data_IF_123761548063
#
_entry.id   IF_123761548063
#
_cell.length_a   1.000
_cell.length_b   1.000
_cell.length_c   1.000
_cell.angle_alpha   90.00
_cell.angle_beta   90.00
_cell.angle_gamma   90.00
#
_symmetry.space_group_name_H-M   'P 1'
#
loop_
_entity.id
_entity.type
_entity.pdbx_description
1 polymer ?
#
# COMPACT_ATOMS: atom_id res chain seq x y z
N UNK A 1 9.35 12.19 13.03
CA UNK A 1 9.26 12.07 11.14
C UNK A 1 7.33 12.36 11.39
N UNK A 2 6.89 13.09 10.22
CA UNK A 2 5.81 13.55 9.71
C UNK A 2 5.42 12.69 8.34
N UNK A 3 4.17 11.66 8.85
CA UNK A 3 3.88 10.82 7.68
C UNK A 3 2.43 10.93 7.52
N UNK A 4 1.82 10.90 6.10
CA UNK A 4 0.62 11.00 5.52
C UNK A 4 -0.17 9.84 5.45
N UNK A 5 -0.68 9.37 5.25
CA UNK A 5 -1.40 7.80 5.33
C UNK A 5 -3.11 8.26 4.58
N UNK A 6 -3.61 7.53 4.28
CA UNK A 6 -5.30 7.28 4.06
C UNK A 6 -5.81 7.02 5.45
N UNK A 7 -6.68 7.60 5.58
CA UNK A 7 -7.18 7.79 6.80
C UNK A 7 -8.55 6.56 6.79
N UNK A 8 -9.69 6.63 8.18
CA UNK A 8 -9.27 7.11 8.80
C UNK A 8 -8.28 6.44 10.08
N UNK A 9 -7.89 6.47 11.25
CA UNK A 9 -7.65 5.82 12.35
C UNK A 9 -8.18 4.64 12.54
N UNK A 10 -6.81 3.29 12.57
CA UNK A 10 -7.10 2.13 12.90
C UNK A 10 -7.18 1.41 11.21
N UNK A 11 -6.71 2.12 9.95
CA UNK A 11 -6.34 1.59 8.47
C UNK A 11 -5.43 0.96 8.23
N UNK A 12 -5.32 0.07 7.52
CA UNK A 12 -4.30 -0.46 7.35
C UNK A 12 -3.29 0.51 6.56
N UNK A 13 -3.29 1.71 5.87
CA UNK A 13 -2.62 2.39 5.72
C UNK A 13 -1.73 3.09 6.89
N UNK A 14 -2.59 3.24 7.83
CA UNK A 14 -1.97 3.39 9.27
C UNK A 14 -1.08 2.53 9.89
N UNK A 15 -1.29 1.29 10.27
CA UNK A 15 -0.80 -0.24 10.11
C UNK A 15 0.56 -0.23 9.87
N UNK A 16 0.44 0.30 8.40
CA UNK A 16 1.91 -0.02 7.35
C UNK A 16 2.47 0.84 7.35
N UNK A 17 2.08 2.29 8.12
CA UNK A 17 2.82 3.32 8.73
C UNK A 17 3.85 3.46 9.59
N UNK A 18 3.17 2.93 10.84
CA UNK A 18 3.35 2.41 11.91
C UNK A 18 4.61 0.95 11.52
N UNK A 19 4.23 0.02 11.32
CA UNK A 19 4.95 -0.92 11.01
C UNK A 19 6.85 -0.52 10.05
N UNK A 20 6.08 0.30 9.50
CA UNK A 20 7.60 0.88 8.79
C UNK A 20 8.36 1.40 9.53
N UNK A 21 7.87 2.40 10.57
CA UNK A 21 8.85 3.29 11.00
C UNK A 21 8.97 3.00 12.20
N UNK A 22 8.37 1.64 12.64
CA UNK A 22 8.99 0.88 13.74
C UNK A 22 10.44 0.17 12.99
N UNK A 23 10.52 -0.21 12.03
CA UNK A 23 11.69 -0.59 12.18
C UNK A 23 12.93 0.50 11.33
N UNK A 24 12.85 1.46 10.70
CA UNK A 24 13.25 2.41 10.29
C UNK A 24 13.77 3.37 11.23
N UNK A 25 12.63 3.36 12.55
CA UNK A 25 13.27 4.64 13.33
C UNK A 25 12.97 4.24 14.76
N UNK A 26 13.55 3.09 15.27
CA UNK A 26 13.19 2.46 16.67
C UNK A 26 13.09 3.59 17.82
N UNK A 27 12.97 4.71 17.31
CA UNK A 27 13.20 5.58 18.53
C UNK A 27 12.11 6.45 18.53
N UNK A 28 11.16 6.82 17.94
CA UNK A 28 10.41 7.45 17.90
C UNK A 28 9.31 7.43 16.83
N UNK A 29 8.05 7.06 17.63
CA UNK A 29 6.59 7.07 16.96
C UNK A 29 6.39 8.16 16.02
N UNK A 30 6.12 8.27 14.52
CA UNK A 30 6.18 8.57 13.47
C UNK A 30 4.70 9.70 14.18
N UNK A 31 4.51 11.42 13.38
CA UNK A 31 3.30 11.90 13.59
C UNK A 31 2.84 11.34 12.21
N UNK A 32 1.43 11.39 12.62
CA UNK A 32 0.90 10.71 11.09
C UNK A 32 -0.80 11.79 11.22
N UNK A 33 -0.33 12.27 9.73
CA UNK A 33 -1.19 12.58 8.94
C UNK A 33 -2.50 12.29 8.14
N UNK A 34 -4.18 11.69 8.79
CA UNK A 34 -5.01 11.38 7.93
C UNK A 34 -5.56 12.28 6.44
N UNK A 35 -5.22 11.48 5.77
CA UNK A 35 -6.22 12.11 4.77
C UNK A 35 -7.39 11.60 3.94
N UNK A 36 -7.95 12.43 3.35
CA UNK A 36 -9.52 11.65 2.67
C UNK A 36 -9.19 11.14 1.17
N UNK A 37 -7.82 10.85 1.28
CA UNK A 37 -7.42 10.14 -0.45
C UNK A 37 -6.17 9.84 -0.74
N UNK A 38 -5.80 8.55 -1.01
CA UNK A 38 -4.36 8.34 -1.46
C UNK A 38 -4.13 9.84 -2.20
N UNK A 39 -4.75 10.36 -3.16
CA UNK A 39 -3.78 11.65 -3.71
C UNK A 39 -3.34 12.51 -2.51
N UNK A 40 -4.23 12.80 -1.78
CA UNK A 40 -4.58 13.96 -0.84
C UNK A 40 -3.13 13.07 0.22
N UNK A 41 -2.87 12.18 0.79
CA UNK A 41 -1.53 11.45 1.11
C UNK A 41 -0.82 11.73 0.52
N UNK A 42 -0.44 11.93 -0.62
CA UNK A 42 0.91 11.93 -1.90
C UNK A 42 0.99 13.22 -1.97
N UNK A 43 -0.29 14.40 -2.24
CA UNK A 43 -0.07 16.19 -2.01
C UNK A 43 0.58 16.73 -0.95
N UNK A 44 0.23 15.72 0.14
CA UNK A 44 0.78 16.04 1.50
C UNK A 44 2.41 16.38 1.77
N UNK A 45 3.14 15.88 0.76
CA UNK A 45 4.96 15.72 0.93
C UNK A 45 4.98 17.44 0.20
N UNK A 46 4.08 18.21 -0.96
CA UNK A 46 4.40 19.20 -1.61
C UNK A 46 3.72 20.11 -1.02
N UNK A 47 2.13 20.06 -0.27
CA UNK A 47 1.67 21.25 0.54
C UNK A 47 1.79 20.99 1.98
N UNK A 48 1.77 22.71 2.46
CA UNK A 48 1.53 22.69 3.79
C UNK A 48 0.28 22.74 4.42
N UNK A 49 -0.21 22.02 5.19
CA UNK A 49 -1.46 22.42 6.01
C UNK A 49 -1.77 23.61 6.73
N UNK A 50 -2.86 23.67 7.62
CA UNK A 50 -3.69 25.19 7.99
C UNK A 50 -2.69 25.62 9.11
N UNK A 51 -1.79 24.75 9.55
CA UNK A 51 -0.74 24.65 10.61
C UNK A 51 0.59 25.39 9.90
N UNK A 52 0.46 25.33 8.59
CA UNK A 52 2.22 25.39 8.10
C UNK A 52 3.15 23.92 7.78
N UNK A 53 2.48 23.06 8.05
CA UNK A 53 3.19 21.66 7.99
C UNK A 53 3.29 20.92 6.68
N UNK A 54 4.28 20.51 6.48
CA UNK A 54 3.88 19.30 5.50
C UNK A 54 4.44 17.90 5.95
N UNK A 55 3.98 16.90 5.23
CA UNK A 55 4.70 15.27 5.67
C UNK A 55 5.84 15.24 4.85
N UNK A 56 7.13 14.74 5.27
CA UNK A 56 8.30 14.19 5.18
C UNK A 56 8.30 12.89 4.14
N UNK A 57 7.22 12.13 4.43
CA UNK A 57 6.76 10.81 3.65
C UNK A 57 5.04 10.79 3.64
N UNK A 58 5.12 9.60 2.52
CA UNK A 58 3.82 9.29 2.38
C UNK A 58 3.17 7.35 2.28
N UNK A 59 3.04 7.19 3.16
CA UNK A 59 2.36 5.72 2.89
C UNK A 59 1.22 5.16 2.01
N UNK A 60 1.86 4.78 0.67
CA UNK A 60 0.66 4.21 -0.03
C UNK A 60 0.37 2.66 -0.64
N UNK A 61 -1.06 2.29 -0.34
CA UNK A 61 -1.38 0.90 -0.91
C UNK A 61 -0.36 0.88 -2.54
N UNK A 62 0.31 -0.02 -3.06
CA UNK A 62 0.49 -0.05 -4.32
C UNK A 62 -0.18 -1.32 -5.00
N UNK A 63 -0.35 -2.32 -4.28
CA UNK A 63 -0.81 -3.29 -4.99
C UNK A 63 -1.52 -4.22 -4.04
N UNK A 64 -2.48 -5.12 -4.19
CA UNK A 64 -3.53 -6.17 -3.50
C UNK A 64 -2.92 -7.24 -3.93
N UNK A 65 -2.83 -8.54 -3.49
CA UNK A 65 -3.34 -9.48 -4.14
C UNK A 65 -4.11 -10.64 -4.70
N UNK A 66 -4.96 -9.66 -4.32
CA UNK A 66 -6.46 -10.16 -4.78
C UNK A 66 -7.04 -9.24 -5.90
N UNK A 67 -7.01 -8.03 -6.13
CA UNK A 67 -7.85 -6.95 -6.96
C UNK A 67 -6.52 -6.37 -7.87
N UNK A 68 -4.97 -6.34 -7.36
CA UNK A 68 -3.88 -5.98 -8.17
C UNK A 68 -3.60 -4.62 -8.06
N UNK A 69 -2.92 -4.01 -8.87
CA UNK A 69 -2.71 -2.94 -8.77
C UNK A 69 -3.62 -1.60 -8.39
N UNK A 70 -2.89 -0.78 -7.15
CA UNK A 70 -4.09 0.45 -6.86
C UNK A 70 -3.38 1.66 -8.31
N UNK A 71 -4.08 1.57 -9.11
CA UNK A 71 -4.52 2.51 -10.42
C UNK A 71 -3.99 4.09 -9.85
N UNK A 72 -4.74 4.57 -9.11
CA UNK A 72 -4.23 5.85 -8.39
C UNK A 72 -2.61 6.26 -7.85
N UNK A 73 -2.41 4.54 -7.42
CA UNK A 73 -0.95 5.13 -6.36
C UNK A 73 0.01 5.18 -7.52
N UNK A 74 -0.37 4.46 -8.85
CA UNK A 74 0.79 4.04 -9.92
C UNK A 74 0.70 5.48 -10.86
N UNK A 75 -0.18 5.65 -11.11
CA UNK A 75 -0.51 7.33 -11.76
C UNK A 75 0.47 8.62 -10.39
N UNK A 76 0.52 8.77 -9.54
CA UNK A 76 0.72 9.25 -8.74
C UNK A 76 2.41 8.82 -8.65
N UNK A 77 2.55 7.91 -8.44
CA UNK A 77 4.17 7.62 -9.01
C UNK A 77 4.95 7.96 -10.32
N UNK A 78 3.99 7.68 -11.05
CA UNK A 78 4.03 8.31 -12.55
C UNK A 78 4.55 9.95 -12.70
N UNK A 79 3.43 10.52 -12.28
CA UNK A 79 2.99 12.32 -12.61
C UNK A 79 4.21 13.51 -11.57
N UNK A 80 4.18 12.60 -10.02
CA UNK A 80 5.34 13.20 -9.16
C UNK A 80 5.80 13.35 -9.20
N UNK A 81 6.84 14.06 -8.49
CA UNK A 81 8.14 14.17 -8.32
C UNK A 81 8.24 13.54 -7.11
N UNK A 82 8.11 12.00 -6.66
CA UNK A 82 8.24 11.54 -5.47
C UNK A 82 9.23 10.02 -5.80
N UNK A 83 9.72 9.37 -5.06
CA UNK A 83 10.16 8.29 -5.02
C UNK A 83 10.18 7.16 -4.22
N UNK A 84 9.90 6.14 -4.56
CA UNK A 84 10.05 4.62 -3.43
C UNK A 84 11.42 4.29 -2.25
N UNK A 85 11.50 4.69 -1.12
CA UNK A 85 12.46 4.42 -0.35
C UNK A 85 12.17 3.34 0.58
N UNK A 86 10.80 2.36 0.93
CA UNK A 86 10.81 1.18 1.48
C UNK A 86 9.55 0.82 1.11
N UNK A 87 9.53 -0.36 0.70
CA UNK A 87 8.01 -1.26 0.66
C UNK A 87 7.92 -2.47 2.13
N UNK A 88 6.63 -2.44 2.27
CA UNK A 88 6.04 -3.61 3.29
C UNK A 88 4.86 -4.49 2.30
N UNK A 89 4.98 -5.41 3.11
CA UNK A 89 4.01 -6.56 2.45
C UNK A 89 3.18 -6.59 3.48
N UNK A 90 1.89 -6.36 4.07
CA UNK A 90 0.96 -6.22 5.05
C UNK A 90 0.06 -7.22 4.94
N UNK A 91 0.01 -8.60 5.48
CA UNK A 91 -1.36 -9.35 5.74
C UNK A 91 -2.62 -8.39 5.78
N UNK A 92 -3.91 -8.79 5.02
CA UNK A 92 -5.30 -8.45 5.42
C UNK A 92 -5.49 -9.50 6.30
N UNK A 93 -6.38 -9.01 6.87
CA UNK A 93 -7.70 -10.12 8.03
C UNK A 93 -8.26 -9.50 8.44
N UNK A 94 -9.65 -9.64 8.30
CA UNK A 94 -10.74 -8.88 8.68
C UNK A 94 -11.49 -9.70 9.59
N UNK A 95 -11.93 -9.24 11.05
CA UNK A 95 -12.69 -9.42 11.89
C UNK A 95 -14.70 -8.60 12.06
N UNK A 96 -15.39 -9.48 12.46
CA UNK A 96 -16.66 -9.19 12.87
C UNK A 96 -16.62 -8.36 14.52
N UNK A 97 -17.05 -6.70 14.24
CA UNK A 97 -17.08 -6.22 15.29
C UNK A 97 -18.60 -6.02 15.81
N UNK A 98 -18.85 -5.72 17.09
CA UNK A 98 -20.58 -4.88 17.48
C UNK A 98 -19.56 -3.80 18.56
N UNK A 99 -20.65 -3.16 19.17
CA UNK A 99 -20.33 -2.73 20.57
C UNK A 99 -20.16 -3.10 21.48
N UNK A 100 -19.74 -2.82 22.66
CA UNK A 100 -19.18 -3.12 23.76
C UNK A 100 -20.46 -3.36 24.36
N UNK A 101 -21.45 -2.78 24.33
CA UNK A 101 -23.17 -2.56 24.88
C UNK A 101 -23.62 -3.74 24.21
N UNK A 102 -23.59 -3.79 22.72
CA UNK A 102 -24.17 -4.94 22.18
C UNK A 102 -23.67 -6.47 22.73
N UNK A 103 -22.15 -6.29 23.01
CA UNK A 103 -21.94 -7.84 22.78
C UNK A 103 -22.04 -7.97 24.93
N UNK A 104 -22.29 -6.80 25.58
CA UNK A 104 -23.35 -7.21 27.16
C UNK A 104 -24.93 -7.28 27.10
N UNK A 105 -25.32 -6.97 25.78
CA UNK A 105 -26.92 -7.07 26.00
C UNK A 105 -27.33 -8.90 26.17
N UNK A 106 -27.99 -9.07 27.17
CA UNK A 106 -28.62 -10.59 28.18
C UNK A 106 -29.14 -11.61 26.79
N UNK A 107 -28.75 -12.24 26.51
CA UNK A 107 -29.41 -13.28 25.32
C UNK A 107 -28.70 -12.88 23.65
N UNK A 108 -27.72 -11.95 24.13
CA UNK A 108 -26.82 -11.43 22.64
C UNK A 108 -26.50 -12.60 22.18
N UNK A 109 -27.04 -12.64 20.47
CA UNK A 109 -26.42 -14.05 19.52
C UNK A 109 -26.69 -13.30 18.02
N UNK A 110 -25.20 -13.56 17.36
CA UNK A 110 -25.45 -13.39 16.01
C UNK A 110 -26.65 -12.96 14.97
N UNK A 111 -27.60 -13.60 14.93
CA UNK A 111 -28.83 -13.67 14.57
C UNK A 111 -29.41 -12.49 14.70
N UNK A 112 -29.25 -11.61 15.97
CA UNK A 112 -29.60 -10.30 15.79
C UNK A 112 -29.45 -9.43 15.62
N UNK A 113 -28.22 -9.51 14.90
CA UNK A 113 -27.61 -8.37 14.14
C UNK A 113 -28.08 -8.30 12.64
N UNK A 114 -28.63 -7.16 13.12
CA UNK A 114 -29.71 -6.61 11.72
C UNK A 114 -29.03 -6.09 10.14
N UNK A 115 -27.66 -4.77 10.52
CA UNK A 115 -26.72 -4.69 9.70
C UNK A 115 -25.18 -4.94 10.02
N UNK A 116 -24.43 -5.08 8.98
CA UNK A 116 -23.57 -5.17 8.57
C UNK A 116 -22.64 -4.26 7.78
N UNK A 117 -21.93 -3.29 8.65
CA UNK A 117 -20.73 -2.22 7.71
C UNK A 117 -19.61 -2.88 7.17
N UNK A 118 -19.16 -2.32 6.03
CA UNK A 118 -17.87 -2.70 5.80
C UNK A 118 -17.00 -1.61 4.39
N UNK A 119 -16.39 -1.70 4.02
CA UNK A 119 -15.74 -1.27 2.74
C UNK A 119 -16.28 -2.34 1.33
N UNK A 120 -17.03 -2.12 0.34
CA UNK A 120 -17.22 -2.91 -0.77
C UNK A 120 -16.32 -4.53 -0.73
N UNK A 121 -15.03 -4.20 -0.54
CA UNK A 121 -14.07 -5.27 -0.43
C UNK A 121 -14.13 -6.16 0.54
N UNK A 122 -14.26 -5.59 1.63
CA UNK A 122 -14.07 -5.89 2.86
C UNK A 122 -15.56 -7.25 2.99
N UNK A 123 -16.88 -6.72 2.39
CA UNK A 123 -17.97 -7.39 2.36
C UNK A 123 -17.89 -8.41 1.23
N UNK A 124 -17.16 -8.37 0.24
CA UNK A 124 -16.72 -9.46 -0.64
C UNK A 124 -15.75 -10.28 -0.31
N UNK A 125 -15.09 -10.19 0.37
CA UNK A 125 -13.85 -10.92 0.83
C UNK A 125 -14.56 -12.02 1.83
N UNK A 126 -15.57 -11.45 2.93
CA UNK A 126 -16.09 -11.78 3.91
C UNK A 126 -17.90 -12.40 3.34
N UNK A 127 -18.05 -12.61 2.56
CA UNK A 127 -19.40 -13.07 1.83
C UNK A 127 -20.00 -14.45 2.19
N UNK A 128 -19.33 -15.68 2.41
CA UNK A 128 -19.08 -16.83 2.77
C UNK A 128 -19.42 -16.98 4.00
N UNK A 129 -18.86 -15.87 5.05
CA UNK A 129 -19.06 -15.78 6.44
C UNK A 129 -20.37 -14.85 7.05
N UNK A 130 -20.76 -13.80 5.79
CA UNK A 130 -21.83 -13.50 5.84
C UNK A 130 -23.49 -14.13 5.79
N UNK A 131 -23.35 -15.05 4.82
CA UNK A 131 -24.27 -15.88 3.99
C UNK A 131 -24.37 -16.75 5.26
N UNK A 132 -23.63 -17.75 5.71
CA UNK A 132 -23.47 -18.58 6.51
C UNK A 132 -23.84 -18.60 8.22
N UNK A 133 -23.59 -17.19 8.71
CA UNK A 133 -23.68 -17.04 9.79
C UNK A 133 -25.03 -15.12 9.91
N UNK A 134 -24.68 -14.72 9.04
CA UNK A 134 -25.65 -13.67 9.03
C UNK A 134 -26.52 -13.39 8.40
N UNK A 135 -27.40 -14.63 7.91
CA UNK A 135 -28.56 -14.45 7.04
C UNK A 135 -29.41 -13.83 6.63
N UNK A 136 -29.74 -12.66 7.81
CA UNK A 136 -30.70 -12.26 7.74
C UNK A 136 -30.23 -10.38 7.63
N UNK A 137 -29.31 -10.32 7.87
CA UNK A 137 -28.32 -9.47 8.30
C UNK A 137 -28.26 -8.32 6.48
N UNK A 138 -29.07 -7.12 6.51
CA UNK A 138 -28.38 -6.09 5.59
C UNK A 138 -26.88 -5.62 5.42
N UNK A 139 -26.18 -5.40 3.96
CA UNK A 139 -24.72 -5.22 4.05
C UNK A 139 -24.29 -3.83 3.92
N UNK A 140 -24.19 -2.58 3.98
CA UNK A 140 -24.28 -1.43 4.05
C UNK A 140 -22.73 -0.83 3.51
N UNK A 141 -22.31 -0.20 2.63
CA UNK A 141 -21.03 -0.04 1.82
C UNK A 141 -20.99 1.20 2.97
N UNK A 142 -19.42 1.29 2.94
CA UNK A 142 -18.59 2.53 3.46
C UNK A 142 -17.42 2.79 3.00
N UNK A 143 -16.52 4.20 3.14
CA UNK A 143 -15.61 4.34 2.42
C UNK A 143 -14.37 3.83 2.65
N UNK A 144 -14.16 3.21 3.87
CA UNK A 144 -13.24 2.31 4.15
C UNK A 144 -13.59 1.21 5.63
N UNK A 145 -13.32 0.29 5.73
CA UNK A 145 -13.35 -0.46 7.04
C UNK A 145 -13.43 -0.25 7.69
N UNK A 146 -12.40 0.65 8.43
CA UNK A 146 -12.15 1.38 9.51
C UNK A 146 -13.23 2.34 9.66
N UNK A 147 -14.12 3.13 8.63
CA UNK A 147 -15.10 4.08 9.32
C UNK A 147 -16.16 3.07 9.56
N UNK A 148 -16.56 2.22 8.36
CA UNK A 148 -17.39 1.04 9.13
C UNK A 148 -17.10 0.57 10.71
N UNK A 149 -16.17 0.82 11.16
CA UNK A 149 -15.74 0.45 12.98
C UNK A 149 -16.38 1.50 13.46
N UNK A 150 -16.03 2.93 13.23
CA UNK A 150 -16.73 4.16 13.97
C UNK A 150 -18.14 4.69 13.65
N UNK A 151 -18.52 3.87 12.46
CA UNK A 151 -20.03 4.23 12.79
C UNK A 151 -21.03 3.06 13.64
N UNK A 152 -20.20 1.93 13.70
CA UNK A 152 -20.80 1.07 14.46
C UNK A 152 -20.66 1.58 16.08
N UNK A 153 -19.35 1.95 16.45
CA UNK A 153 -19.02 2.26 17.63
C UNK A 153 -20.19 3.44 18.15
N UNK A 154 -20.68 4.23 17.16
CA UNK A 154 -21.29 5.43 17.04
C UNK A 154 -23.23 4.70 17.53
N UNK A 155 -23.81 3.81 17.07
CA UNK A 155 -25.06 3.56 17.24
C UNK A 155 -25.31 3.12 18.03
N UNK A 156 -26.74 3.41 18.86
CA UNK A 156 -27.45 2.89 20.14
C UNK A 156 -27.56 1.23 20.05
N UNK A 157 -27.54 0.52 20.22
CA UNK A 157 -28.05 -0.91 20.25
C UNK A 157 -29.60 -1.11 20.66
N UNK A 158 -29.83 -0.23 21.36
CA UNK A 158 -31.48 -0.05 21.79
C UNK A 158 -32.35 0.45 20.07
N UNK A 159 -31.99 0.91 19.03
CA UNK A 159 -31.47 1.79 18.14
C UNK A 159 -32.07 0.34 17.51
N UNK A 160 -30.63 -0.26 16.76
CA UNK A 160 -30.41 -0.94 16.09
C UNK A 160 -29.18 -1.92 16.04
N UNK A 161 -29.12 -3.21 16.15
CA UNK A 161 -27.73 -4.23 16.64
C UNK A 161 -27.28 -3.93 14.91
N UNK A 162 -25.78 -3.65 15.54
CA UNK A 162 -25.26 -3.41 13.79
C UNK A 162 -23.92 -3.90 14.04
N UNK A 163 -23.17 -4.54 13.10
CA UNK A 163 -22.08 -5.07 13.16
C UNK A 163 -20.96 -4.04 12.18
N UNK A 164 -19.29 -3.98 12.54
CA UNK A 164 -18.33 -3.72 11.19
C UNK A 164 -17.62 -5.19 10.96
N UNK A 165 -17.40 -4.90 10.02
CA UNK A 165 -16.17 -6.21 9.21
C UNK A 165 -14.72 -4.82 9.26
N UNK A 166 -14.08 -5.16 10.37
CA UNK A 166 -12.85 -4.11 10.29
C UNK A 166 -11.90 -4.86 10.39
N UNK A 167 -10.35 -4.16 10.20
CA UNK A 167 -9.22 -4.42 10.80
C UNK A 167 -8.83 -4.95 12.28
N UNK A 168 -8.41 -5.52 13.52
CA UNK A 168 -7.96 -5.66 14.06
C UNK A 168 -7.35 -4.34 14.72
N UNK A 169 -7.37 -3.33 14.55
CA UNK A 169 -6.50 -2.35 14.75
C UNK A 169 -7.54 -1.15 14.56
N UNK A 170 -8.69 -1.04 13.88
CA UNK A 170 -10.12 -0.51 14.08
C UNK A 170 -10.62 -0.96 15.28
N UNK A 171 -11.14 -1.90 15.21
CA UNK A 171 -11.39 -2.69 16.21
C UNK A 171 -11.07 -2.16 17.68
N UNK A 172 -10.10 -2.14 17.79
CA UNK A 172 -9.01 -1.40 18.81
C UNK A 172 -9.43 0.16 18.79
N UNK A 173 -9.34 0.40 17.70
CA UNK A 173 -9.32 2.14 17.78
C UNK A 173 -10.49 2.53 18.42
N UNK A 174 -11.69 2.38 17.86
CA UNK A 174 -13.24 2.32 18.23
C UNK A 174 -13.25 1.73 19.07
N UNK A 175 -12.70 0.92 20.17
CA UNK A 175 -13.31 0.19 21.45
C UNK A 175 -14.28 -0.77 21.19
N UNK A 176 -14.81 -1.80 19.81
CA UNK A 176 -15.28 -2.03 19.55
C UNK A 176 -14.93 -3.90 20.22
N UNK A 177 -15.71 -4.61 20.16
CA UNK A 177 -15.56 -5.92 20.77
C UNK A 177 -15.66 -6.53 19.48
N UNK A 178 -14.50 -7.56 19.54
CA UNK A 178 -14.44 -8.71 18.76
C UNK A 178 -15.41 -10.05 18.77
N UNK A 179 -16.01 -10.27 17.82
CA UNK A 179 -17.14 -11.68 17.71
C UNK A 179 -16.12 -12.45 16.75
N UNK A 180 -15.58 -12.52 15.90
CA UNK A 180 -14.71 -13.51 14.97
C UNK A 180 -13.30 -12.51 14.70
N UNK A 181 -12.93 -13.29 14.82
CA UNK A 181 -11.10 -13.53 14.03
C UNK A 181 -11.02 -13.96 12.33
N UNK A 182 -10.64 -13.81 11.51
CA UNK A 182 -10.36 -13.51 10.48
C UNK A 182 -11.11 -14.36 9.44
N UNK A 183 -11.85 -13.48 9.06
CA UNK A 183 -13.50 -14.40 8.72
C UNK A 183 -13.79 -14.00 7.35
N UNK A 184 -12.57 -13.58 6.16
CA UNK A 184 -12.23 -13.78 4.85
C UNK A 184 -12.40 -15.42 4.43
N UNK A 185 -12.74 -15.22 3.23
CA UNK A 185 -12.77 -16.69 2.28
C UNK A 185 -11.23 -17.02 2.26
N UNK A 186 -10.49 -15.83 1.58
CA UNK A 186 -9.42 -15.86 0.97
C UNK A 186 -8.25 -15.34 2.53
N UNK A 187 -7.47 -17.14 2.51
CA UNK A 187 -6.63 -16.41 4.22
C UNK A 187 -5.48 -16.06 3.75
N UNK A 188 -4.83 -15.64 2.40
CA UNK A 188 -3.31 -14.98 2.10
C UNK A 188 -3.59 -13.91 1.35
N UNK A 189 -4.45 -13.17 1.77
CA UNK A 189 -4.42 -11.59 1.10
C UNK A 189 -3.85 -10.70 1.65
N UNK A 190 -2.83 -10.19 0.86
CA UNK A 190 -1.58 -9.12 1.52
C UNK A 190 -1.92 -7.81 0.14
N UNK A 191 -1.62 -6.61 1.23
CA UNK A 191 -1.32 -5.65 0.40
C UNK A 191 -0.27 -5.10 0.81
N UNK A 192 0.72 -4.56 -0.54
CA UNK A 192 1.85 -3.62 -0.66
C UNK A 192 1.45 -2.87 -0.44
N UNK A 193 2.48 -1.93 0.28
CA UNK A 193 2.81 -0.74 0.83
C UNK A 193 3.60 -0.05 0.52
N UNK A 194 4.12 1.12 0.02
CA UNK A 194 5.05 1.90 -0.25
C UNK A 194 5.34 2.86 0.51
N UNK A 195 6.75 3.30 1.33
CA UNK A 195 6.93 4.70 1.91
C UNK A 195 7.64 5.39 0.78
N UNK A 196 6.94 6.72 0.46
CA UNK A 196 6.95 7.57 -0.56
C UNK A 196 7.74 9.02 0.40
N UNK A 197 8.70 9.81 -0.45
CA UNK A 197 9.26 10.87 -0.24
C UNK A 197 9.28 12.02 -1.86
N UNK A 198 9.88 13.04 -1.62
CA UNK A 198 9.81 13.62 -2.27
C UNK A 198 11.22 13.82 -3.27
N UNK A 199 11.21 13.38 -4.41
CA UNK A 199 12.66 13.31 -5.07
C UNK A 199 13.66 14.50 -4.76
N UNK A 200 13.71 15.33 -4.39
CA UNK A 200 14.39 16.45 -4.36
C UNK A 200 14.71 16.62 -2.67
N UNK A 201 13.89 16.15 -2.06
CA UNK A 201 14.51 16.02 -0.45
C UNK A 201 16.07 15.00 -0.01
N UNK A 202 16.25 14.67 -1.01
CA UNK A 202 17.45 13.59 -1.09
C UNK A 202 18.71 14.13 -1.28
N UNK A 203 19.75 13.91 -0.50
CA UNK A 203 21.08 13.94 -0.16
C UNK A 203 22.23 13.07 -1.13
N UNK A 204 21.43 11.78 -1.44
CA UNK A 204 22.03 11.31 -2.31
C UNK A 204 21.71 10.26 -3.29
N UNK A 205 22.55 10.66 -4.48
CA UNK A 205 22.08 9.83 -5.94
C UNK A 205 23.15 9.71 -6.34
N UNK A 206 23.13 8.29 -7.01
CA UNK A 206 24.56 7.05 -7.42
C UNK A 206 24.38 7.50 -9.19
N UNK A 207 24.59 8.34 -10.27
CA UNK A 207 24.50 8.49 -11.04
C UNK A 207 24.81 6.70 -11.54
N UNK A 208 23.89 6.23 -12.68
CA UNK A 208 23.99 4.94 -13.49
C UNK A 208 23.54 5.67 -15.16
N UNK A 209 24.45 5.68 -15.74
CA UNK A 209 24.26 6.21 -17.45
C UNK A 209 23.45 7.46 -17.39
N UNK A 210 24.04 8.30 -16.94
CA UNK A 210 23.85 9.64 -16.69
C UNK A 210 22.13 10.08 -15.80
N UNK A 211 21.39 8.88 -15.34
CA UNK A 211 20.23 8.83 -14.61
C UNK A 211 20.39 8.77 -13.17
N UNK A 212 19.43 9.75 -12.16
CA UNK A 212 19.78 9.81 -11.12
C UNK A 212 18.82 8.52 -10.23
N UNK A 213 19.84 7.60 -9.72
CA UNK A 213 19.32 6.46 -8.83
C UNK A 213 18.83 7.00 -7.13
N UNK A 214 18.21 6.57 -6.93
CA UNK A 214 17.82 7.00 -5.38
C UNK A 214 18.12 5.66 -4.28
N UNK A 215 18.94 6.13 -3.58
CA UNK A 215 19.42 5.09 -2.73
C UNK A 215 18.75 5.46 -1.01
N UNK A 216 18.51 4.93 -0.32
CA UNK A 216 17.80 5.47 0.79
C UNK A 216 19.05 5.92 1.62
N UNK A 217 18.57 7.00 2.49
CA UNK A 217 19.54 7.36 3.68
C UNK A 217 20.42 6.28 4.27
N UNK A 218 21.07 6.70 4.94
CA UNK A 218 21.87 5.65 6.03
C UNK A 218 21.50 5.17 7.20
N UNK A 219 19.91 5.86 7.20
CA UNK A 219 19.24 5.55 8.22
C UNK A 219 17.99 4.09 7.95
N UNK A 220 18.09 3.65 6.44
CA UNK A 220 17.78 2.72 6.45
C UNK A 220 18.35 1.15 5.80
N UNK A 221 19.79 1.77 6.09
CA UNK A 221 20.68 0.41 6.04
C UNK A 221 21.17 0.09 7.11
N UNK A 222 20.53 0.23 8.47
CA UNK A 222 20.96 -0.11 9.97
C UNK A 222 19.91 -1.42 10.35
N UNK A 223 18.63 -1.92 9.43
CA UNK A 223 18.20 -3.23 9.23
C UNK A 223 19.44 -4.00 9.62
N UNK A 224 19.60 -4.34 10.99
CA UNK A 224 20.04 -5.74 10.95
C UNK A 224 21.03 -6.30 10.48
N UNK A 225 22.20 -7.34 10.72
CA UNK A 225 22.98 -8.42 10.20
C UNK A 225 22.85 -9.38 9.33
N UNK A 226 21.80 -8.66 8.35
CA UNK A 226 21.52 -9.47 6.96
C UNK A 226 21.73 -8.99 5.52
N UNK A 227 21.82 -9.55 4.86
CA UNK A 227 21.89 -9.11 3.47
C UNK A 227 20.70 -8.30 2.89
N UNK A 228 21.16 -7.55 2.68
CA UNK A 228 19.49 -6.21 1.99
C UNK A 228 18.91 -6.98 0.94
N UNK A 229 17.90 -7.35 0.54
CA UNK A 229 17.39 -7.40 -0.83
C UNK A 229 17.34 -5.75 -1.20
N UNK A 230 17.45 -5.70 -2.07
CA UNK A 230 17.12 -4.39 -3.07
C UNK A 230 16.13 -4.64 -3.95
N UNK A 231 15.49 -4.41 -4.27
CA UNK A 231 14.47 -3.92 -5.25
C UNK A 231 14.42 -2.78 -6.08
N UNK A 232 14.80 -2.56 -7.42
CA UNK A 232 13.86 -1.65 -8.35
C UNK A 232 13.10 -1.93 -8.80
N UNK A 233 11.88 -0.39 -8.46
CA UNK A 233 11.18 -0.26 -9.25
C UNK A 233 11.53 1.19 -10.72
N UNK A 234 10.48 0.72 -11.91
CA UNK A 234 10.96 1.93 -13.01
C UNK A 234 9.49 1.64 -13.87
N UNK A 235 8.85 2.77 -14.07
CA UNK A 235 7.94 2.95 -15.24
C UNK A 235 8.63 3.20 -16.56
N UNK A 236 8.82 2.44 -17.81
CA UNK A 236 9.24 2.50 -19.09
C UNK A 236 7.90 3.21 -19.92
N UNK A 237 8.65 3.55 -21.15
CA UNK A 237 7.46 3.92 -22.12
C UNK A 237 8.72 3.11 -23.29
N UNK A 238 8.30 2.18 -24.10
CA UNK A 238 8.98 1.61 -24.90
C UNK A 238 9.66 2.13 -26.58
N UNK A 239 10.35 2.72 -27.10
CA UNK A 239 10.60 3.15 -27.96
C UNK A 239 9.61 3.61 -29.44
N UNK A 240 9.18 2.02 -29.40
CA UNK A 240 8.10 2.23 -30.45
C UNK A 240 6.89 1.32 -30.44
N UNK A 241 5.94 1.44 -30.92
CA UNK A 241 4.59 0.64 -30.50
C UNK A 241 4.83 -0.35 -31.64
N UNK A 242 5.62 -1.34 -31.36
CA UNK A 242 5.52 -2.17 -32.58
C UNK A 242 5.49 -3.76 -32.15
N UNK A 243 5.27 -4.86 -32.41
CA UNK A 243 5.38 -6.20 -31.88
C UNK A 243 7.09 -6.36 -31.53
N UNK A 244 6.77 -7.35 -29.72
CA UNK A 244 8.51 -7.34 -29.59
C UNK A 244 8.91 -6.61 -29.04
N UNK A 245 8.27 -4.87 -29.22
CA UNK A 245 9.40 -4.15 -28.03
C UNK A 245 9.48 -4.49 -26.21
N UNK A 246 8.05 -4.87 -26.02
CA UNK A 246 7.97 -4.82 -24.44
C UNK A 246 9.38 -6.26 -24.54
N UNK A 247 8.70 -7.44 -25.39
CA UNK A 247 10.09 -8.29 -25.18
C UNK A 247 11.56 -7.91 -25.21
N UNK A 248 12.15 -7.35 -25.92
CA UNK A 248 12.87 -6.37 -25.95
C UNK A 248 13.71 -5.85 -24.77
N UNK A 249 12.63 -5.02 -23.98
CA UNK A 249 12.87 -4.54 -22.85
C UNK A 249 13.28 -5.83 -21.87
N UNK A 250 12.51 -6.86 -21.28
CA UNK A 250 12.30 -7.59 -21.10
C UNK A 250 13.71 -8.56 -21.02
N UNK A 251 14.13 -9.07 -22.34
CA UNK A 251 15.49 -9.70 -23.04
C UNK A 251 16.68 -8.84 -22.02
N UNK A 252 16.90 -7.48 -22.37
CA UNK A 252 17.85 -6.78 -21.47
C UNK A 252 17.75 -7.71 -19.66
N UNK A 253 16.92 -7.95 -19.06
CA UNK A 253 17.05 -8.13 -17.68
C UNK A 253 17.33 -9.93 -17.78
N UNK A 254 16.85 -10.55 -18.63
CA UNK A 254 17.13 -11.93 -18.75
C UNK A 254 18.31 -12.52 -19.00
N UNK A 255 19.08 -11.62 -20.16
CA UNK A 255 20.16 -11.47 -20.58
C UNK A 255 21.62 -11.75 -19.21
N UNK A 256 20.82 -10.87 -18.34
CA UNK A 256 22.22 -10.52 -17.02
C UNK A 256 21.28 -10.80 -15.90
N UNK A 257 20.27 -12.45 -16.02
CA UNK A 257 20.31 -13.08 -15.37
C UNK A 257 19.46 -11.66 -13.92
N UNK A 258 18.65 -11.13 -13.90
CA UNK A 258 17.82 -10.45 -13.22
C UNK A 258 16.45 -10.59 -13.25
N UNK A 259 16.25 -11.04 -11.92
CA UNK A 259 14.64 -11.74 -11.72
C UNK A 259 13.70 -10.40 -11.74
N UNK A 260 12.66 -10.80 -12.28
CA UNK A 260 11.54 -9.53 -12.61
C UNK A 260 10.39 -10.03 -11.25
N UNK A 261 9.85 -8.84 -10.45
CA UNK A 261 8.99 -9.28 -9.37
C UNK A 261 7.65 -8.78 -9.51
N UNK A 262 7.69 -7.88 -10.68
CA UNK A 262 6.40 -7.30 -11.14
C UNK A 262 6.43 -6.80 -12.76
N UNK A 263 5.66 -6.57 -13.11
CA UNK A 263 5.81 -6.51 -14.66
C UNK A 263 3.70 -5.80 -15.00
N UNK A 264 3.62 -5.06 -14.67
CA UNK A 264 2.18 -4.57 -14.96
C UNK A 264 2.17 -2.69 -15.72
N UNK A 265 1.33 -2.94 -17.10
CA UNK A 265 0.84 -2.49 -18.06
C UNK A 265 -0.25 -1.56 -17.88
N UNK A 266 0.16 -0.07 -18.10
CA UNK A 266 -0.83 1.14 -17.92
C UNK A 266 -1.02 2.00 -18.97
N UNK A 267 -2.35 2.40 -19.50
CA UNK A 267 -2.40 3.08 -20.27
C UNK A 267 -2.11 4.86 -20.09
N UNK A 268 -1.40 5.40 -21.01
CA UNK A 268 -0.84 6.77 -20.76
C UNK A 268 -1.77 7.75 -20.78
N UNK A 269 -2.71 7.60 -21.02
CA UNK A 269 -4.29 8.90 -20.81
C UNK A 269 -3.59 9.70 -22.00
N UNK A 270 -2.69 9.49 -22.80
CA UNK A 270 -2.40 10.84 -23.56
C UNK A 270 -2.94 10.34 -25.51
N UNK A 271 -3.07 8.83 -25.56
CA UNK A 271 -3.04 8.35 -26.46
C UNK A 271 -2.97 6.93 -26.83
N UNK A 272 -4.21 6.67 -27.07
CA UNK A 272 -5.31 5.69 -27.56
C UNK A 272 -4.05 4.29 -27.87
N UNK A 273 -3.46 3.39 -27.10
CA UNK A 273 -2.71 2.40 -27.39
C UNK A 273 -1.47 2.69 -26.94
N UNK A 274 -0.99 3.84 -26.26
CA UNK A 274 0.11 3.75 -25.93
C UNK A 274 -0.06 3.36 -24.66
N UNK A 275 0.83 3.02 -23.25
CA UNK A 275 1.40 1.82 -22.85
C UNK A 275 2.21 2.52 -21.78
N UNK A 276 2.43 2.66 -20.51
CA UNK A 276 3.69 2.64 -19.39
C UNK A 276 3.79 0.99 -19.02
N UNK A 277 4.71 0.51 -18.48
CA UNK A 277 5.38 -0.62 -17.73
C UNK A 277 6.12 -0.53 -16.51
N UNK A 278 5.40 -0.65 -15.35
CA UNK A 278 5.84 -1.02 -14.34
C UNK A 278 6.20 -1.87 -14.04
N UNK A 279 7.79 -1.68 -14.46
CA UNK A 279 8.99 -2.78 -14.08
C UNK A 279 9.34 -3.17 -12.65
N UNK A 280 8.99 -4.26 -11.57
CA UNK A 280 10.35 -3.93 -10.18
C UNK A 280 10.68 -5.53 -10.61
N UNK A 281 12.23 -5.17 -10.54
CA UNK A 281 13.27 -6.20 -10.61
C UNK A 281 14.24 -6.19 -9.37
N UNK A 282 14.47 -7.44 -8.70
CA UNK A 282 15.82 -7.65 -7.61
C UNK A 282 16.79 -7.25 -7.90
N UNK A 283 17.36 -6.14 -7.47
CA UNK A 283 18.72 -5.74 -7.18
C UNK A 283 19.04 -4.04 -7.32
N UNK A 284 20.30 -4.32 -6.96
CA UNK A 284 20.64 -2.61 -7.17
C UNK A 284 21.44 -2.31 -8.19
N UNK A 285 21.05 -0.98 -9.14
CA UNK A 285 21.53 -0.35 -10.18
C UNK A 285 22.81 -0.15 -9.92
N UNK A 286 23.84 -0.48 -9.00
CA UNK A 286 25.37 -0.21 -8.80
C UNK A 286 25.90 -1.51 -8.93
N UNK A 287 25.17 -2.33 -8.82
CA UNK A 287 25.69 -4.05 -9.37
C UNK A 287 25.88 -3.98 -10.97
N UNK A 288 26.92 -4.66 -11.00
CA UNK A 288 27.43 -4.43 -12.56
C UNK A 288 26.40 -5.25 -13.37
N UNK A 289 25.72 -6.47 -12.85
CA UNK A 289 24.52 -6.59 -14.10
C UNK A 289 23.40 -5.93 -14.28
N UNK A 290 23.20 -5.20 -13.15
CA UNK A 290 21.79 -4.37 -13.21
C UNK A 290 22.38 -3.00 -13.55
N UNK A 291 23.71 -2.63 -13.47
CA UNK A 291 23.95 -1.35 -14.53
C UNK A 291 23.72 -1.84 -15.72
N UNK A 292 24.23 -2.46 -16.18
CA UNK A 292 24.64 -3.11 -17.98
C UNK A 292 23.08 -3.74 -18.27
N UNK A 293 22.09 -4.02 -17.78
CA UNK A 293 20.65 -4.54 -18.26
C UNK A 293 19.96 -2.90 -18.48
N UNK A 294 20.28 -2.22 -17.12
CA UNK A 294 19.54 -0.63 -17.43
C UNK A 294 20.09 -0.52 -18.70
N UNK A 295 21.50 -0.18 -18.72
CA UNK A 295 21.67 0.66 -20.04
C UNK A 295 21.07 0.21 -21.13
N UNK A 296 20.65 -1.06 -21.19
CA UNK A 296 19.97 -2.02 -22.67
C UNK A 296 18.68 -1.56 -22.29
N UNK A 297 18.07 -1.44 -21.63
CA UNK A 297 16.29 -0.81 -21.24
C UNK A 297 16.17 0.95 -21.64
N UNK A 298 17.55 1.85 -21.12
CA UNK A 298 17.26 2.61 -21.67
C UNK A 298 17.67 3.36 -23.13
N UNK A 299 18.65 2.32 -23.57
CA UNK A 299 18.95 2.48 -25.13
C UNK A 299 17.48 2.36 -25.28
N UNK A 300 16.62 0.89 -25.33
CA UNK A 300 15.40 0.31 -25.92
C UNK A 300 14.05 1.40 -25.86
N UNK A 301 14.07 2.12 -25.02
CA UNK A 301 13.28 3.03 -24.37
C UNK A 301 12.82 4.11 -24.91
N UNK A 302 11.99 5.14 -25.02
CA UNK A 302 11.55 6.42 -25.37
C UNK A 302 11.94 7.06 -23.94
N UNK A 303 10.79 6.59 -22.89
CA UNK A 303 11.48 7.37 -21.21
C UNK A 303 11.25 5.90 -20.39
N UNK A 304 11.85 6.71 -19.35
CA UNK A 304 12.20 5.79 -17.93
C UNK A 304 12.18 6.87 -16.70
N UNK A 305 11.52 6.25 -16.12
CA UNK A 305 11.20 6.85 -14.56
C UNK A 305 11.50 6.06 -13.77
N UNK A 306 12.78 6.16 -12.61
CA UNK A 306 13.18 5.69 -12.01
C UNK A 306 12.77 5.71 -10.58
N UNK A 307 11.49 5.00 -10.18
CA UNK A 307 10.67 5.30 -9.27
C UNK A 307 10.90 4.90 -7.68
N UNK A 308 12.55 4.20 -7.64
CA UNK A 308 13.08 3.92 -6.88
C UNK A 308 13.97 2.57 -6.36
N UNK A 309 14.63 2.71 -5.79
CA UNK A 309 15.54 1.26 -5.44
C UNK A 309 15.60 1.72 -3.61
N UNK A 310 15.45 0.61 -3.30
CA UNK A 310 14.11 0.04 -1.34
C UNK A 310 14.85 -1.20 -1.16
N UNK A 311 14.93 -1.32 0.40
CA UNK A 311 15.14 -3.04 0.85
C UNK A 311 13.04 -3.30 0.83
N UNK A 312 13.29 -4.40 0.86
CA UNK A 312 11.84 -5.31 1.74
C UNK A 312 12.20 -5.27 3.08
N UNK A 313 10.82 -4.46 3.58
CA UNK A 313 10.95 -4.45 5.14
C UNK A 313 9.83 -5.98 5.42
N UNK A 314 10.16 -7.06 6.08
CA UNK A 314 9.29 -7.98 6.72
C UNK A 314 8.56 -7.21 7.98
N UNK A 315 7.17 -7.55 8.10
CA UNK A 315 7.19 -7.49 8.73
C UNK A 315 7.51 -8.52 10.08
N UNK A 316 7.84 -8.02 11.25
CA UNK A 316 7.88 -9.16 12.81
C UNK A 316 6.68 -10.33 12.36
N UNK A 317 7.41 -11.39 12.86
CA UNK A 317 6.16 -12.47 12.72
C UNK A 317 6.04 -12.61 14.24
N UNK A 318 4.85 -11.94 13.95
CA UNK A 318 3.47 -12.47 14.98
C UNK A 318 3.56 -13.69 15.87
#
# INVERSE_FOLDING_TARGET
>A
MKVSVLGPAGSYSEIAAKSLFSVICSRTAPHIFFTSSIENAVLRLFENDENGETANFAVIPVENSIEGAVGVSMDLLLEKDVCIVAELILPISHCLFVSKETAHLSGFSLDQIQTVYSHPQGIFQCRSFISSRLPISETVETDSTSKAAKIVAAINPAEKICAAIASEAAGKEYDLEALHFNIQSIPNNSTRFVLVMRSDSRKMTQKVNGSDFYMLPEYFSQTGSGSVFYKTSLAITPKNDRPGALFQILEAFNNFKINLTRIESRPSKRVLGEYFFFIDFEGNPSDSNCAQALSLVFERSASVKILGTYGRILPDRQ
#
